data_IF_705045683360
#
_entry.id   IF_705045683360
#
_cell.length_a   1.000
_cell.length_b   1.000
_cell.length_c   1.000
_cell.angle_alpha   90.00
_cell.angle_beta   90.00
_cell.angle_gamma   90.00
#
_symmetry.space_group_name_H-M   'P 1'
#
loop_
_entity.id
_entity.type
_entity.pdbx_description
1 polymer ?
#
# COMPACT_ATOMS: atom_id res chain seq x y z
N UNK A 1 36.69 -21.08 11.62
CA UNK A 1 36.20 -19.94 12.16
C UNK A 1 36.36 -19.09 11.37
N UNK A 2 35.77 -17.96 10.76
CA UNK A 2 36.31 -16.97 9.61
C UNK A 2 35.99 -15.55 9.42
N UNK A 3 36.22 -14.58 9.53
CA UNK A 3 35.49 -12.84 9.46
C UNK A 3 35.12 -12.67 10.91
N UNK A 4 34.08 -12.04 10.77
CA UNK A 4 33.40 -11.13 12.38
C UNK A 4 33.26 -12.31 13.74
N UNK A 5 32.88 -13.33 13.65
CA UNK A 5 32.83 -14.09 14.23
C UNK A 5 34.03 -14.83 15.09
N UNK A 6 34.87 -14.84 13.93
CA UNK A 6 36.29 -15.16 15.00
C UNK A 6 36.97 -13.45 15.73
N UNK A 7 37.03 -12.50 15.05
CA UNK A 7 37.85 -11.18 15.62
C UNK A 7 36.68 -10.96 17.02
N UNK A 8 35.01 -11.46 17.10
CA UNK A 8 34.41 -11.46 18.70
C UNK A 8 34.89 -12.23 19.05
N UNK A 9 35.27 -14.01 18.71
CA UNK A 9 35.70 -14.55 19.92
C UNK A 9 36.98 -14.55 20.49
N UNK A 10 38.07 -14.08 19.89
CA UNK A 10 39.39 -13.58 20.00
C UNK A 10 39.13 -12.01 20.92
N UNK A 11 38.17 -11.51 20.98
CA UNK A 11 38.26 -10.57 21.54
C UNK A 11 37.28 -10.89 23.49
N UNK A 12 36.47 -11.70 23.03
CA UNK A 12 35.15 -11.72 24.40
C UNK A 12 36.38 -13.12 24.95
N UNK A 13 36.95 -13.84 24.56
CA UNK A 13 38.06 -14.84 25.69
C UNK A 13 38.67 -13.60 25.83
N UNK A 14 39.60 -12.60 25.35
CA UNK A 14 40.33 -11.92 26.04
C UNK A 14 39.80 -11.18 27.06
N UNK A 15 38.57 -10.39 27.04
CA UNK A 15 38.26 -9.56 27.78
C UNK A 15 37.49 -10.38 29.18
N UNK A 16 36.88 -11.80 28.65
CA UNK A 16 35.74 -12.14 29.62
C UNK A 16 35.82 -13.64 29.13
N UNK A 17 36.70 -14.05 30.17
CA UNK A 17 37.34 -15.82 29.76
C UNK A 17 35.63 -16.23 29.81
N UNK A 18 35.10 -17.45 29.24
CA UNK A 18 33.71 -18.61 29.71
C UNK A 18 34.09 -19.17 30.67
N UNK A 19 33.38 -19.29 31.86
CA UNK A 19 33.93 -20.02 33.63
C UNK A 19 33.09 -21.47 33.07
N UNK A 20 31.97 -21.83 32.04
CA UNK A 20 31.62 -22.80 31.61
C UNK A 20 30.95 -22.66 30.29
N UNK A 21 31.18 -24.14 29.73
CA UNK A 21 30.27 -24.70 28.26
C UNK A 21 29.24 -23.68 28.21
N UNK A 22 27.92 -23.50 29.34
CA UNK A 22 26.50 -23.12 29.07
C UNK A 22 27.13 -21.35 29.10
N UNK A 23 28.17 -20.83 29.50
CA UNK A 23 28.15 -19.53 29.41
C UNK A 23 29.05 -18.86 28.03
N UNK A 24 29.44 -20.15 27.65
CA UNK A 24 29.86 -19.62 26.47
C UNK A 24 28.81 -19.77 25.38
N UNK A 25 28.38 -20.69 25.41
CA UNK A 25 26.95 -20.94 24.11
C UNK A 25 25.86 -20.11 25.09
N UNK A 26 25.83 -19.50 25.81
CA UNK A 26 24.89 -18.32 26.25
C UNK A 26 25.59 -17.01 25.53
N UNK A 27 26.31 -16.49 25.51
CA UNK A 27 26.96 -15.46 25.11
C UNK A 27 27.19 -15.69 23.13
N UNK A 28 27.30 -16.79 22.76
CA UNK A 28 27.54 -17.07 21.60
C UNK A 28 25.72 -17.24 21.17
N UNK A 29 24.88 -17.89 21.98
CA UNK A 29 23.63 -17.26 21.79
C UNK A 29 22.91 -15.68 21.54
N UNK A 30 23.58 -14.86 22.52
CA UNK A 30 23.50 -13.53 22.31
C UNK A 30 24.05 -13.16 21.58
N UNK A 31 24.89 -13.26 20.69
CA UNK A 31 25.90 -12.47 19.88
C UNK A 31 25.47 -12.64 18.43
N UNK A 32 25.13 -14.04 18.58
CA UNK A 32 24.57 -14.66 17.15
C UNK A 32 23.52 -15.39 17.11
N UNK A 33 22.69 -15.60 17.86
CA UNK A 33 21.06 -16.29 17.78
C UNK A 33 20.17 -15.12 17.18
N UNK A 34 19.22 -15.87 17.33
CA UNK A 34 18.25 -14.86 16.75
C UNK A 34 17.74 -14.09 17.70
N UNK A 35 17.50 -13.24 17.65
CA UNK A 35 17.40 -11.87 19.00
C UNK A 35 15.64 -12.81 19.56
N UNK A 36 15.96 -12.79 21.10
CA UNK A 36 14.97 -13.52 21.72
C UNK A 36 13.15 -12.34 21.74
N UNK A 37 13.60 -11.44 21.17
CA UNK A 37 12.61 -10.15 20.26
C UNK A 37 11.84 -10.47 19.40
N UNK A 38 12.49 -11.04 18.19
CA UNK A 38 12.28 -11.94 17.28
C UNK A 38 11.56 -12.77 16.74
N UNK A 39 10.11 -12.87 17.92
CA UNK A 39 8.74 -13.85 17.25
C UNK A 39 8.58 -13.90 16.13
N UNK A 40 9.32 -15.33 15.69
CA UNK A 40 9.06 -16.02 13.92
C UNK A 40 7.54 -16.06 14.12
N UNK A 41 7.39 -16.29 14.94
CA UNK A 41 5.04 -16.48 15.06
C UNK A 41 5.10 -15.39 14.70
N UNK A 42 5.17 -14.56 15.55
CA UNK A 42 4.60 -13.09 15.38
C UNK A 42 5.22 -12.35 13.71
N UNK A 43 6.50 -12.68 13.13
CA UNK A 43 6.58 -12.41 11.54
C UNK A 43 6.02 -13.46 10.35
N UNK A 44 5.56 -14.37 11.21
CA UNK A 44 4.91 -15.22 10.03
C UNK A 44 3.63 -14.67 10.23
N UNK A 45 2.92 -14.50 11.36
CA UNK A 45 1.63 -13.89 11.94
C UNK A 45 1.34 -12.67 10.75
N UNK A 46 2.54 -11.70 10.53
CA UNK A 46 2.41 -10.55 9.94
C UNK A 46 2.68 -10.56 8.49
N UNK A 47 3.29 -11.78 8.27
CA UNK A 47 3.96 -11.78 6.56
C UNK A 47 2.83 -11.80 5.17
N UNK A 48 2.75 -10.85 4.67
CA UNK A 48 1.82 -10.39 3.54
C UNK A 48 2.66 -10.52 2.25
N UNK A 49 1.73 -11.22 1.22
CA UNK A 49 2.53 -10.80 0.17
C UNK A 49 2.27 -9.25 -0.79
N UNK A 50 3.55 -8.99 -0.82
CA UNK A 50 3.79 -7.50 -1.41
C UNK A 50 4.02 -7.20 -2.94
N UNK A 51 4.61 -8.41 -4.06
CA UNK A 51 4.65 -8.57 -5.02
C UNK A 51 4.20 -9.74 -5.71
N UNK A 52 5.21 -10.20 -6.20
CA UNK A 52 4.77 -11.93 -6.60
C UNK A 52 4.81 -13.06 -6.06
N UNK A 53 3.80 -14.26 -5.83
CA UNK A 53 3.89 -14.93 -4.84
C UNK A 53 4.70 -16.30 -4.63
N UNK A 54 5.30 -15.90 -5.69
CA UNK A 54 7.50 -17.10 -5.45
C UNK A 54 8.15 -16.61 -4.44
N UNK A 55 7.99 -15.30 -4.39
CA UNK A 55 8.74 -14.30 -3.63
C UNK A 55 7.99 -14.35 -2.01
N UNK A 56 6.97 -14.30 -1.77
CA UNK A 56 6.14 -14.68 -0.69
C UNK A 56 6.11 -16.11 0.36
N UNK A 57 5.71 -16.80 -1.02
CA UNK A 57 6.53 -18.55 -0.71
C UNK A 57 7.52 -18.52 -0.44
N UNK A 58 8.50 -18.27 -0.94
CA UNK A 58 10.28 -18.23 -0.20
C UNK A 58 10.07 -17.57 1.22
N UNK A 59 9.95 -16.21 1.26
CA UNK A 59 9.24 -15.80 2.94
C UNK A 59 8.91 -16.60 3.46
N UNK A 60 7.48 -17.07 3.34
CA UNK A 60 6.79 -18.14 3.98
C UNK A 60 7.32 -19.21 4.88
N UNK A 61 8.26 -20.24 3.51
CA UNK A 61 8.95 -21.21 4.01
C UNK A 61 10.22 -21.42 4.75
N UNK A 62 10.83 -19.61 4.36
CA UNK A 62 12.23 -19.51 5.40
C UNK A 62 11.37 -19.32 6.79
N UNK A 63 10.29 -18.80 7.60
CA UNK A 63 10.09 -18.28 8.10
C UNK A 63 9.42 -19.82 9.35
N UNK A 64 7.92 -21.14 8.31
CA UNK A 64 8.13 -22.16 8.95
C UNK A 64 9.16 -23.09 9.46
N UNK A 65 9.82 -22.74 8.82
CA UNK A 65 11.34 -23.73 9.27
C UNK A 65 11.64 -23.45 10.53
N UNK A 66 12.02 -22.11 10.94
CA UNK A 66 12.27 -21.73 12.06
C UNK A 66 11.23 -21.69 13.25
N UNK A 67 10.17 -21.29 12.82
CA UNK A 67 9.00 -21.86 13.81
C UNK A 67 8.76 -23.51 14.29
N UNK A 68 8.83 -23.69 15.35
CA UNK A 68 8.72 -25.11 16.16
C UNK A 68 6.75 -24.94 16.59
N UNK A 69 6.54 -26.48 16.60
CA UNK A 69 5.17 -26.53 17.58
C UNK A 69 3.75 -26.33 16.82
N UNK A 70 3.94 -25.20 15.53
CA UNK A 70 2.46 -25.41 14.71
C UNK A 70 1.76 -26.06 13.98
N UNK A 71 0.39 -25.63 14.34
CA UNK A 71 -0.46 -27.00 13.86
C UNK A 71 -0.53 -26.75 12.06
N UNK A 72 -0.57 -27.31 11.26
CA UNK A 72 -0.72 -27.66 10.39
C UNK A 72 -1.86 -26.95 9.70
N UNK A 73 -2.72 -27.15 9.74
CA UNK A 73 -4.30 -25.93 9.61
C UNK A 73 -4.14 -24.65 10.39
N UNK A 74 -3.37 -23.95 10.74
CA UNK A 74 -2.88 -22.47 11.51
C UNK A 74 -2.02 -22.28 10.68
N UNK A 75 -1.62 -22.81 9.94
CA UNK A 75 -0.03 -22.87 8.71
C UNK A 75 -0.44 -22.33 7.44
N UNK A 76 -1.89 -23.12 6.95
CA UNK A 76 -2.20 -22.96 5.91
C UNK A 76 -3.41 -21.62 5.65
N UNK A 77 -4.35 -21.35 6.95
CA UNK A 77 -4.74 -20.32 7.49
C UNK A 77 -4.16 -19.04 7.43
N UNK A 78 -2.92 -19.47 8.05
CA UNK A 78 -1.77 -18.11 7.76
C UNK A 78 -1.22 -17.75 6.45
N UNK A 79 -0.85 -18.94 5.68
CA UNK A 79 -0.59 -18.64 4.17
C UNK A 79 -1.90 -18.01 3.49
N UNK A 80 -2.61 -18.67 3.75
CA UNK A 80 -4.03 -17.87 3.33
C UNK A 80 -4.53 -16.47 3.39
N UNK A 81 -4.54 -16.03 4.80
CA UNK A 81 -4.45 -14.94 5.19
C UNK A 81 -3.61 -13.59 4.67
N UNK A 82 -2.53 -14.33 4.02
CA UNK A 82 -1.32 -13.07 3.72
C UNK A 82 -1.24 -13.32 2.51
N UNK A 83 -2.09 -13.49 1.62
CA UNK A 83 -1.87 -13.35 -0.01
C UNK A 83 -2.74 -11.94 -0.04
N UNK A 84 -2.47 -11.28 -1.43
CA UNK A 84 -2.99 -10.19 -1.91
C UNK A 84 -4.39 -10.45 -2.04
N UNK A 85 -5.33 -9.56 -1.74
CA UNK A 85 -6.38 -9.53 -1.24
C UNK A 85 -7.11 -10.25 -2.49
N UNK A 86 -7.00 -9.91 -3.93
CA UNK A 86 -7.71 -10.24 -5.58
C UNK A 86 -7.32 -12.06 -5.16
N UNK A 87 -6.12 -12.36 -4.57
CA UNK A 87 -5.58 -13.85 -5.06
C UNK A 87 -6.29 -14.04 -3.97
N UNK A 88 -6.45 -13.89 -2.40
CA UNK A 88 -6.90 -14.57 -1.61
C UNK A 88 -8.21 -15.21 -1.59
N UNK A 89 -8.97 -14.27 -2.10
CA UNK A 89 -10.40 -14.60 -2.13
C UNK A 89 -10.85 -15.78 -3.29
N UNK A 90 -10.09 -15.68 -4.34
CA UNK A 90 -10.40 -16.69 -5.74
C UNK A 90 -9.49 -18.17 -4.62
N UNK A 91 -8.13 -18.01 -3.87
CA UNK A 91 -7.90 -19.02 -3.36
C UNK A 91 -8.84 -19.77 -2.63
N UNK A 92 -9.53 -18.97 -1.71
CA UNK A 92 -9.86 -19.07 -0.17
C UNK A 92 -11.42 -19.76 -1.26
N UNK A 93 -11.88 -19.20 -2.00
CA UNK A 93 -13.42 -20.03 -2.78
C UNK A 93 -13.32 -21.44 -3.61
N UNK A 94 -11.88 -21.75 -3.49
CA UNK A 94 -11.06 -23.31 -3.85
C UNK A 94 -10.92 -24.27 -2.64
N UNK A 95 -10.90 -23.78 -1.32
CA UNK A 95 -11.07 -24.06 -0.26
C UNK A 95 -10.00 -25.17 -0.05
N UNK A 96 -8.23 -24.45 -0.58
CA UNK A 96 -6.98 -25.45 0.14
C UNK A 96 -7.37 -26.08 0.90
N UNK A 97 -7.00 -27.37 0.96
CA UNK A 97 -6.67 -28.69 1.93
C UNK A 97 -5.20 -28.69 2.74
N UNK A 98 -4.40 -28.24 1.90
CA UNK A 98 -2.99 -28.11 1.89
C UNK A 98 -2.15 -26.63 1.80
N UNK A 99 -1.16 -26.72 2.02
CA UNK A 99 -0.27 -25.26 1.77
C UNK A 99 0.42 -25.16 0.27
N UNK A 100 0.87 -26.94 -0.23
CA UNK A 100 1.03 -26.73 -1.15
C UNK A 100 0.05 -26.54 -2.50
N UNK A 101 -1.15 -27.03 -2.06
CA UNK A 101 -2.15 -26.55 -2.85
C UNK A 101 -2.53 -24.94 -3.07
N UNK A 102 -2.67 -24.49 -2.28
CA UNK A 102 -2.59 -22.85 -1.54
C UNK A 102 -1.68 -22.64 -2.47
N UNK A 103 -0.26 -22.72 -2.39
CA UNK A 103 1.06 -22.24 -3.07
C UNK A 103 0.20 -22.48 -5.16
N UNK A 104 -0.11 -23.78 -4.92
CA UNK A 104 -0.10 -23.86 -6.69
C UNK A 104 -1.51 -23.26 -6.95
N UNK A 105 -2.40 -22.76 -5.95
CA UNK A 105 -3.93 -22.05 -6.05
C UNK A 105 -3.24 -20.75 -6.86
N UNK A 106 -2.61 -20.23 -5.41
CA UNK A 106 -2.23 -18.46 -5.60
C UNK A 106 -1.43 -18.52 -6.83
N UNK A 107 -0.39 -19.50 -7.57
CA UNK A 107 0.59 -19.11 -8.62
C UNK A 107 -0.64 -18.74 -9.50
N UNK A 108 -1.53 -19.87 -9.83
CA UNK A 108 -2.56 -20.23 -11.34
C UNK A 108 -3.00 -19.03 -11.32
N UNK A 109 -3.12 -18.38 -10.18
CA UNK A 109 -3.90 -16.94 -9.70
C UNK A 109 -3.33 -15.63 -10.27
N UNK A 110 -2.20 -15.59 -10.05
CA UNK A 110 -1.41 -14.88 -9.89
C UNK A 110 -1.22 -14.59 -11.71
N UNK A 111 -0.78 -15.88 -12.53
CA UNK A 111 -0.88 -15.89 -13.50
C UNK A 111 -1.79 -15.50 -14.58
N UNK A 112 -2.98 -16.15 -14.45
CA UNK A 112 -4.79 -15.77 -14.84
C UNK A 112 -4.40 -14.01 -14.57
N UNK A 113 -4.19 -13.30 -13.68
CA UNK A 113 -3.69 -11.58 -13.57
C UNK A 113 -3.20 -10.80 -14.66
N UNK A 114 -2.03 -12.01 -14.41
CA UNK A 114 -0.99 -11.42 -15.34
C UNK A 114 -1.30 -11.46 -17.13
N UNK A 115 -2.33 -12.37 -17.70
CA UNK A 115 -2.55 -12.61 -18.73
C UNK A 115 -4.15 -11.55 -19.05
N UNK A 116 -4.71 -11.67 -18.06
CA UNK A 116 -5.92 -10.02 -18.27
C UNK A 116 -4.92 -8.89 -19.13
N UNK A 117 -5.36 -8.33 -19.90
CA UNK A 117 -4.88 -6.83 -20.48
C UNK A 117 -5.27 -5.70 -19.15
N UNK A 118 -4.13 -5.02 -18.78
CA UNK A 118 -4.37 -4.02 -17.88
C UNK A 118 -5.75 -3.19 -18.26
N UNK A 119 -6.37 -2.69 -17.57
CA UNK A 119 -7.11 -2.05 -17.89
C UNK A 119 -7.08 -0.50 -18.29
N UNK A 120 -6.13 -0.32 -19.03
CA UNK A 120 -5.38 0.80 -19.98
C UNK A 120 -6.18 1.35 -21.28
N UNK A 121 -6.65 2.13 -20.62
CA UNK A 121 -8.38 2.88 -21.77
C UNK A 121 -9.72 3.17 -21.66
N UNK A 122 -10.26 3.32 -20.61
CA UNK A 122 -11.34 3.80 -20.82
C UNK A 122 -11.11 5.20 -21.08
N UNK A 123 -11.61 5.19 -22.68
CA UNK A 123 -11.21 6.69 -23.34
C UNK A 123 -12.54 7.68 -21.92
N UNK A 124 -11.78 8.90 -21.01
CA UNK A 124 -12.63 9.87 -20.86
C UNK A 124 -13.74 10.43 -21.58
N UNK A 125 -14.76 10.16 -21.07
CA UNK A 125 -15.83 10.42 -22.07
C UNK A 125 -15.45 12.47 -22.33
N UNK A 126 -15.86 12.69 -23.40
CA UNK A 126 -15.27 14.17 -24.06
C UNK A 126 -15.65 14.94 -23.18
N UNK A 127 -14.92 16.08 -22.71
CA UNK A 127 -15.40 16.80 -21.44
C UNK A 127 -16.83 18.03 -22.26
N UNK A 128 -17.70 17.67 -21.72
CA UNK A 128 -19.02 18.79 -21.71
C UNK A 128 -18.15 20.46 -22.33
N UNK A 129 -18.56 20.48 -23.66
CA UNK A 129 -17.58 21.92 -24.36
C UNK A 129 -17.89 22.95 -22.79
N UNK A 130 -17.01 23.70 -22.45
CA UNK A 130 -17.50 24.66 -21.96
C UNK A 130 -18.99 25.73 -22.82
N UNK A 131 -19.61 26.24 -22.28
CA UNK A 131 -20.67 27.35 -22.73
C UNK A 131 -19.88 28.30 -23.34
N UNK A 132 -20.02 28.55 -24.95
CA UNK A 132 -19.58 29.69 -25.05
C UNK A 132 -20.11 30.86 -24.53
N UNK A 133 -19.64 31.84 -24.19
CA UNK A 133 -20.39 33.24 -23.70
C UNK A 133 -20.42 33.81 -24.62
N UNK A 134 -21.77 33.99 -25.09
CA UNK A 134 -22.30 35.10 -25.80
C UNK A 134 -22.00 36.46 -25.43
N UNK A 135 -21.54 37.49 -26.62
CA UNK A 135 -21.08 38.64 -26.41
C UNK A 135 -22.78 39.03 -25.48
N UNK A 136 -22.16 39.86 -24.58
CA UNK A 136 -23.35 40.54 -23.92
C UNK A 136 -24.50 41.96 -24.46
N UNK A 137 -25.22 41.90 -24.93
CA UNK A 137 -25.70 42.61 -25.59
C UNK A 137 -25.61 44.39 -24.77
N UNK A 138 -25.46 45.41 -25.44
CA UNK A 138 -24.86 46.66 -25.52
C UNK A 138 -25.87 47.01 -24.36
N UNK A 139 -25.57 47.20 -23.24
CA UNK A 139 -27.17 48.38 -21.95
C UNK A 139 -26.89 49.33 -22.90
N UNK A 140 -28.33 50.10 -22.77
CA UNK A 140 -28.31 51.23 -23.44
C UNK A 140 -28.81 51.83 -22.22
N UNK A 141 -27.64 53.22 -21.77
CA UNK A 141 -27.86 53.75 -20.81
C UNK A 141 -29.13 55.12 -21.53
N UNK A 142 -29.83 54.55 -20.56
CA UNK A 142 -31.03 55.49 -20.66
C UNK A 142 -30.85 57.01 -20.28
N UNK A 143 -30.68 57.86 -21.24
CA UNK A 143 -30.43 59.36 -21.31
C UNK A 143 -31.71 60.01 -20.54
N UNK A 144 -30.93 60.68 -19.09
CA UNK A 144 -32.55 61.24 -18.68
C UNK A 144 -32.89 62.41 -19.56
N UNK A 145 -34.58 62.43 -19.54
CA UNK A 145 -35.06 63.34 -20.31
C UNK A 145 -34.95 64.74 -19.25
N UNK A 146 -34.86 65.77 -19.51
CA UNK A 146 -34.66 67.05 -18.93
C UNK A 146 -35.60 67.86 -19.74
N UNK A 147 -37.06 67.38 -19.00
CA UNK A 147 -38.27 68.78 -19.55
C UNK A 147 -38.32 69.72 -18.92
N UNK A 148 -38.17 70.75 -20.10
CA UNK A 148 -38.09 72.17 -19.85
C UNK A 148 -39.30 72.58 -19.56
N UNK A 149 -39.93 73.07 -19.04
CA UNK A 149 -41.03 73.60 -18.25
C UNK A 149 -41.54 75.44 -19.00
N UNK A 150 -42.30 75.63 -19.77
CA UNK A 150 -42.63 76.59 -20.26
C UNK A 150 -42.93 77.53 -18.59
N UNK A 151 -42.19 78.74 -18.51
CA UNK A 151 -42.82 79.61 -17.68
C UNK A 151 -43.18 80.86 -18.39
N UNK A 152 -43.83 81.37 -18.05
CA UNK A 152 -45.00 82.85 -18.97
C UNK A 152 -44.54 84.03 -17.99
N UNK A 153 -43.73 84.88 -18.74
CA UNK A 153 -44.27 86.49 -18.07
C UNK A 153 -44.04 87.37 -19.77
N UNK A 154 -44.77 87.85 -20.03
CA UNK A 154 -45.39 88.84 -19.56
C UNK A 154 -45.21 90.06 -20.56
N UNK A 155 -45.08 91.17 -21.28
CA UNK A 155 -45.17 92.02 -22.03
C UNK A 155 -45.50 92.76 -21.45
N UNK A 156 -45.78 94.28 -21.50
CA UNK A 156 -46.17 95.66 -21.56
C UNK A 156 -45.84 96.36 -22.32
N UNK A 157 -47.56 96.94 -23.09
CA UNK A 157 -46.82 98.28 -23.97
C UNK A 157 -46.37 99.29 -23.62
N UNK A 158 -46.29 100.48 -24.70
CA UNK A 158 -46.21 101.46 -25.07
C UNK A 158 -45.51 102.49 -25.50
N UNK A 159 -45.65 103.28 -26.56
CA UNK A 159 -45.15 104.22 -27.60
C UNK A 159 -43.71 104.53 -27.37
#
# INVERSE_FOLDING_TARGET
MDGPALAWYQWTFTNTPFCTWDDFIQSLENRFGDSPYTSHMGALAKLTQTSIVSAYVTAYEALINRTIDLLAPFLLHNFVSGLQPHIHREVQALHPTTIIEAQRLAKLQEEKLADLPSPSIIPSPPSPHKPLLLPAPPSYTSAPFHNQALTSARNPQGM
#
